data_IF_767388887906
#
_entry.id   IF_767388887906
#
_cell.length_a   1.000
_cell.length_b   1.000
_cell.length_c   1.000
_cell.angle_alpha   90.00
_cell.angle_beta   90.00
_cell.angle_gamma   90.00
#
_symmetry.space_group_name_H-M   'P 1'
#
loop_
_entity.id
_entity.type
_entity.pdbx_description
1 polymer ?
#
# COMPACT_ATOMS: atom_id res chain seq x y z
N UNK A 1 -2.11 -43.20 -6.24
CA UNK A 1 -1.20 -42.26 -5.77
C UNK A 1 -0.03 -41.75 -6.56
N UNK A 2 0.23 -40.65 -7.07
CA UNK A 2 0.99 -40.50 -7.79
C UNK A 2 1.85 -39.31 -6.96
N UNK A 3 3.22 -39.12 -7.02
CA UNK A 3 4.42 -38.37 -6.50
C UNK A 3 4.68 -37.91 -7.27
N UNK A 4 4.33 -36.01 -6.28
CA UNK A 4 5.07 -35.07 -7.67
C UNK A 4 5.89 -34.59 -7.22
N UNK A 5 6.84 -34.77 -7.73
CA UNK A 5 8.48 -34.08 -7.34
C UNK A 5 9.03 -32.56 -7.77
N UNK A 6 9.33 -31.87 -6.04
CA UNK A 6 9.43 -30.70 -6.51
C UNK A 6 10.84 -30.15 -6.86
N UNK A 7 11.36 -29.62 -7.67
CA UNK A 7 12.35 -29.05 -8.04
C UNK A 7 12.60 -27.60 -7.51
N UNK A 8 13.76 -27.31 -6.51
CA UNK A 8 13.80 -26.03 -5.92
C UNK A 8 14.92 -25.40 -6.40
N UNK A 9 14.79 -24.18 -7.54
CA UNK A 9 15.56 -23.20 -8.24
C UNK A 9 15.92 -21.96 -6.73
N UNK A 10 16.93 -22.39 -6.59
CA UNK A 10 17.44 -21.75 -5.32
C UNK A 10 18.05 -20.05 -6.54
N UNK A 11 17.74 -19.17 -6.64
CA UNK A 11 18.02 -18.15 -7.44
C UNK A 11 19.08 -17.21 -6.12
N UNK A 12 20.18 -17.13 -5.65
CA UNK A 12 21.03 -16.11 -5.09
C UNK A 12 20.87 -14.83 -5.25
N UNK A 13 19.77 -13.35 -5.16
CA UNK A 13 20.56 -12.14 -5.43
C UNK A 13 21.62 -11.70 -4.91
N UNK A 14 22.37 -11.41 -4.71
CA UNK A 14 23.57 -10.81 -4.23
C UNK A 14 22.95 -9.44 -4.37
N UNK A 15 23.31 -9.06 -2.92
CA UNK A 15 22.71 -7.04 -3.21
C UNK A 15 23.71 -6.70 -3.03
N UNK A 16 23.99 -5.48 -3.95
CA UNK A 16 25.31 -4.78 -3.93
C UNK A 16 25.20 -3.51 -2.45
N UNK A 17 26.29 -3.34 -1.84
CA UNK A 17 26.28 -2.06 -0.85
C UNK A 17 27.00 -0.76 -1.31
N UNK A 18 25.81 0.02 -1.19
CA UNK A 18 26.09 1.06 -2.05
C UNK A 18 26.70 1.94 -0.83
N UNK A 19 27.76 2.70 -0.68
CA UNK A 19 28.27 3.13 0.65
C UNK A 19 28.23 4.90 0.60
N UNK A 20 27.40 4.74 2.25
CA UNK A 20 27.28 5.85 2.85
C UNK A 20 28.91 7.26 2.33
N UNK A 21 28.60 8.04 1.45
CA UNK A 21 29.43 9.20 1.68
C UNK A 21 28.61 10.47 2.68
N UNK A 22 29.70 10.15 3.28
CA UNK A 22 29.58 11.43 4.51
C UNK A 22 30.12 12.87 3.68
N UNK A 23 29.39 13.84 3.30
CA UNK A 23 30.68 15.10 3.43
C UNK A 23 29.76 15.54 4.38
N UNK A 24 30.72 16.10 5.25
CA UNK A 24 31.04 17.37 6.22
C UNK A 24 30.88 18.52 5.83
N UNK A 25 30.24 19.60 5.90
CA UNK A 25 30.34 21.24 5.57
C UNK A 25 31.73 21.99 5.47
N UNK A 26 31.34 22.80 4.94
CA UNK A 26 32.31 24.14 4.87
C UNK A 26 31.13 25.28 4.46
N UNK A 27 31.16 26.03 6.02
CA UNK A 27 30.20 27.21 5.76
C UNK A 27 31.51 28.31 4.61
N UNK A 28 30.41 28.97 3.73
CA UNK A 28 31.22 30.39 2.98
C UNK A 28 29.67 31.41 3.13
N UNK A 29 29.53 32.25 4.24
CA UNK A 29 29.78 33.14 3.73
C UNK A 29 29.57 34.27 2.32
N UNK A 30 28.37 35.47 2.96
CA UNK A 30 27.86 36.27 2.23
C UNK A 30 28.55 37.10 1.85
N UNK A 31 28.54 37.55 0.20
CA UNK A 31 28.87 39.01 -0.09
C UNK A 31 28.15 39.65 -1.27
N UNK A 32 27.29 40.20 -0.98
CA UNK A 32 26.88 41.76 -1.90
C UNK A 32 26.75 41.26 -3.58
N UNK A 33 25.72 42.18 -4.24
CA UNK A 33 25.24 42.62 -5.13
C UNK A 33 25.95 42.69 -6.44
N UNK A 34 25.63 43.67 -7.44
CA UNK A 34 24.12 43.72 -7.60
C UNK A 34 23.77 43.49 -9.64
N UNK A 35 22.31 43.88 -10.09
CA UNK A 35 21.91 43.67 -11.50
C UNK A 35 22.75 43.30 -12.52
N UNK A 36 22.65 42.48 -13.19
CA UNK A 36 22.61 42.54 -14.76
C UNK A 36 21.09 42.49 -15.15
N UNK A 37 20.24 42.52 -15.83
CA UNK A 37 19.40 42.26 -17.15
C UNK A 37 20.28 42.35 -18.53
N UNK A 38 19.75 41.05 -19.37
CA UNK A 38 19.51 41.28 -20.59
C UNK A 38 18.30 40.22 -21.23
N UNK A 39 17.03 41.12 -21.89
CA UNK A 39 16.62 40.67 -23.05
C UNK A 39 17.53 40.97 -24.04
N UNK A 40 17.15 39.74 -24.49
CA UNK A 40 16.82 40.19 -26.03
C UNK A 40 15.95 38.37 -26.84
N UNK A 41 14.94 38.68 -26.91
CA UNK A 41 13.80 38.58 -28.04
C UNK A 41 14.15 37.20 -28.48
N UNK A 42 12.61 36.47 -29.71
CA UNK A 42 12.61 35.82 -29.57
C UNK A 42 13.03 35.28 -31.12
N UNK A 43 13.56 34.13 -31.39
CA UNK A 43 13.53 33.39 -32.63
C UNK A 43 12.40 32.73 -32.89
N UNK A 44 11.92 33.31 -33.82
CA UNK A 44 11.05 32.42 -35.02
C UNK A 44 11.50 31.05 -35.51
N UNK A 45 10.44 30.27 -35.99
CA UNK A 45 10.53 29.45 -37.53
C UNK A 45 11.00 28.01 -36.82
N UNK A 46 10.97 27.03 -36.83
CA UNK A 46 10.27 26.46 -38.48
C UNK A 46 9.35 25.67 -38.25
N UNK A 47 8.48 25.91 -38.59
CA UNK A 47 6.80 24.79 -39.62
C UNK A 47 7.71 23.57 -39.91
N UNK A 48 7.46 22.60 -39.24
CA UNK A 48 7.44 21.40 -40.31
C UNK A 48 5.86 20.47 -40.39
N UNK A 49 5.00 20.79 -40.65
CA UNK A 49 3.97 20.42 -41.20
C UNK A 49 4.67 18.93 -41.82
N UNK A 50 4.67 17.56 -41.37
CA UNK A 50 4.72 16.40 -41.98
C UNK A 50 3.89 15.30 -41.81
N UNK A 51 2.73 14.69 -42.01
CA UNK A 51 2.18 13.76 -42.35
C UNK A 51 1.56 12.58 -41.08
N UNK A 52 0.30 12.63 -40.88
CA UNK A 52 -0.27 11.76 -40.11
C UNK A 52 -0.71 11.00 -42.14
N UNK A 53 -1.05 9.93 -41.96
CA UNK A 53 -1.53 8.63 -40.37
C UNK A 53 -0.91 7.23 -41.10
N UNK A 54 -0.73 6.42 -39.92
CA UNK A 54 -0.62 5.07 -40.26
C UNK A 54 -1.73 4.79 -38.97
N UNK A 55 -2.75 3.79 -39.96
CA UNK A 55 -4.18 3.26 -39.52
C UNK A 55 -3.46 2.07 -39.56
N UNK A 56 -2.51 1.24 -39.14
CA UNK A 56 -2.79 -0.24 -38.60
C UNK A 56 -3.48 -1.08 -37.90
N UNK A 57 -5.14 -1.54 -38.59
CA UNK A 57 -6.13 -2.29 -38.01
C UNK A 57 -5.46 -3.77 -37.92
N UNK A 58 -4.96 -3.93 -36.98
CA UNK A 58 -4.65 -5.50 -36.31
C UNK A 58 -6.25 -5.71 -35.62
N UNK A 59 -7.26 -6.31 -36.59
CA UNK A 59 -8.17 -7.18 -36.15
C UNK A 59 -7.63 -8.49 -35.65
N UNK A 60 -7.47 -8.82 -34.05
CA UNK A 60 -7.13 -9.93 -33.66
C UNK A 60 -8.86 -10.97 -33.50
N UNK A 61 -8.75 -11.95 -34.18
CA UNK A 61 -9.71 -12.82 -34.00
C UNK A 61 -9.69 -12.87 -32.32
N UNK A 62 -11.38 -12.97 -32.11
CA UNK A 62 -11.83 -13.55 -31.07
C UNK A 62 -11.74 -15.04 -30.93
N UNK A 63 -10.98 -16.24 -30.63
CA UNK A 63 -10.98 -17.81 -30.58
C UNK A 63 -11.90 -17.64 -29.05
N UNK A 64 -13.02 -18.28 -29.24
CA UNK A 64 -13.88 -19.10 -28.31
C UNK A 64 -12.47 -20.36 -28.27
N UNK A 65 -12.68 -21.08 -27.02
CA UNK A 65 -12.78 -22.10 -26.27
C UNK A 65 -14.47 -22.40 -25.55
N UNK A 66 -14.92 -23.05 -25.86
CA UNK A 66 -16.13 -24.17 -25.44
C UNK A 66 -15.59 -24.53 -24.21
N UNK A 67 -15.96 -23.98 -22.70
CA UNK A 67 -15.31 -25.65 -22.50
C UNK A 67 -16.79 -25.53 -21.09
N UNK A 68 -17.68 -26.17 -21.29
CA UNK A 68 -18.78 -26.84 -20.20
C UNK A 68 -17.84 -27.91 -19.47
N UNK A 69 -18.16 -27.27 -17.89
CA UNK A 69 -17.98 -28.38 -17.21
C UNK A 69 -18.94 -27.89 -15.86
N UNK A 70 -20.53 -28.44 -15.61
CA UNK A 70 -20.92 -29.27 -15.19
C UNK A 70 -20.21 -30.31 -14.83
N UNK A 71 -20.25 -30.75 -13.15
CA UNK A 71 -21.90 -30.69 -12.06
C UNK A 71 -20.74 -30.88 -11.02
N UNK A 72 -21.57 -30.66 -9.81
CA UNK A 72 -21.70 -31.84 -8.58
C UNK A 72 -21.42 -31.43 -7.67
N UNK A 73 -23.03 -31.56 -6.58
CA UNK A 73 -23.78 -32.20 -4.84
C UNK A 73 -23.20 -30.49 -4.52
N UNK A 74 -24.51 -30.69 -4.05
CA UNK A 74 -24.65 -30.43 -2.43
C UNK A 74 -24.70 -31.89 -1.61
N UNK A 75 -23.89 -31.66 -0.38
CA UNK A 75 -24.29 -32.09 0.62
C UNK A 75 -25.41 -31.84 1.56
N UNK A 76 -26.29 -32.71 1.63
CA UNK A 76 -27.61 -33.10 1.91
C UNK A 76 -26.98 -33.29 3.78
N UNK A 77 -27.48 -31.72 4.45
CA UNK A 77 -27.75 -31.52 5.76
C UNK A 77 -28.55 -32.13 6.90
N UNK A 78 -27.71 -33.61 7.66
CA UNK A 78 -28.87 -34.59 8.36
C UNK A 78 -29.34 -33.87 9.51
N UNK A 79 -30.52 -34.13 10.01
CA UNK A 79 -30.86 -33.47 11.15
C UNK A 79 -30.06 -33.77 12.64
N UNK A 80 -30.26 -33.29 13.26
CA UNK A 80 -29.36 -33.47 14.92
C UNK A 80 -29.72 -34.67 15.48
N UNK A 81 -28.99 -35.32 16.38
CA UNK A 81 -29.30 -36.33 16.89
C UNK A 81 -29.19 -35.49 18.48
N UNK A 82 -30.78 -36.09 19.05
CA UNK A 82 -30.74 -36.41 20.74
C UNK A 82 -30.11 -37.02 21.26
N UNK A 83 -29.00 -36.36 22.43
CA UNK A 83 -28.12 -36.78 23.10
C UNK A 83 -28.55 -36.62 24.69
N UNK A 84 -28.97 -37.72 24.76
CA UNK A 84 -29.66 -38.48 26.51
C UNK A 84 -29.00 -37.70 27.54
N UNK A 85 -29.69 -37.40 28.30
CA UNK A 85 -28.94 -36.83 29.53
C UNK A 85 -28.49 -37.52 30.78
N UNK A 86 -27.35 -37.94 30.99
CA UNK A 86 -26.77 -38.43 31.55
C UNK A 86 -26.15 -37.70 32.82
N UNK A 87 -27.14 -37.99 33.96
CA UNK A 87 -27.07 -36.93 35.10
C UNK A 87 -25.55 -37.12 35.94
N UNK A 88 -24.49 -36.57 36.29
CA UNK A 88 -23.26 -36.35 36.90
C UNK A 88 -23.92 -36.67 38.53
N UNK A 89 -22.50 -37.55 39.05
CA UNK A 89 -22.28 -37.53 40.73
C UNK A 89 -22.13 -36.90 41.54
N UNK A 90 -22.56 -36.77 42.65
CA UNK A 90 -22.71 -35.35 43.65
C UNK A 90 -21.22 -34.95 43.87
N UNK A 91 -21.27 -33.67 44.00
CA UNK A 91 -20.46 -32.94 44.40
C UNK A 91 -20.02 -32.89 46.00
N UNK A 92 -18.36 -32.60 46.03
CA UNK A 92 -17.96 -32.36 47.71
C UNK A 92 -18.15 -30.88 48.01
N UNK A 93 -17.97 -30.89 49.17
CA UNK A 93 -18.24 -29.44 49.74
C UNK A 93 -17.55 -28.53 48.90
N UNK A 94 -18.38 -27.46 48.51
CA UNK A 94 -17.07 -26.02 48.20
C UNK A 94 -16.77 -25.36 49.22
N UNK A 95 -15.44 -25.18 48.87
CA UNK A 95 -14.44 -24.25 49.65
C UNK A 95 -14.80 -22.73 49.48
N UNK A 96 -15.09 -21.87 50.50
CA UNK A 96 -15.39 -20.48 49.40
C UNK A 96 -14.04 -20.01 48.68
N UNK A 97 -14.28 -19.57 47.34
CA UNK A 97 -13.62 -18.75 46.29
C UNK A 97 -12.90 -17.57 47.26
N UNK A 98 -11.25 -17.79 47.50
CA UNK A 98 -10.83 -16.25 47.96
C UNK A 98 -11.23 -15.25 46.63
N UNK A 99 -11.10 -14.11 47.08
CA UNK A 99 -11.71 -12.88 46.48
C UNK A 99 -10.41 -13.00 45.02
N UNK A 100 -10.49 -13.25 43.73
CA UNK A 100 -9.64 -12.76 42.86
C UNK A 100 -9.43 -11.41 42.72
N UNK A 101 -8.62 -11.18 43.01
CA UNK A 101 -8.43 -9.34 42.63
C UNK A 101 -8.49 -9.03 41.17
N UNK A 102 -9.10 -8.45 40.81
CA UNK A 102 -9.40 -7.73 39.08
C UNK A 102 -8.02 -7.52 39.09
N UNK A 103 -7.26 -8.42 37.89
CA UNK A 103 -6.31 -8.04 37.18
C UNK A 103 -6.01 -7.13 36.14
N UNK A 104 -5.14 -5.87 36.96
CA UNK A 104 -4.85 -4.51 36.55
C UNK A 104 -4.50 -4.86 34.52
N UNK A 105 -5.67 -3.88 34.16
CA UNK A 105 -5.38 -4.29 32.92
C UNK A 105 -4.02 -3.71 32.09
N UNK A 106 -3.14 -4.81 32.13
CA UNK A 106 -1.83 -4.08 31.30
C UNK A 106 -1.81 -3.15 30.13
N UNK A 107 -1.22 -1.81 30.49
CA UNK A 107 -1.38 -1.20 29.13
C UNK A 107 -0.71 -1.39 28.30
N UNK A 108 -1.98 -1.63 27.33
CA UNK A 108 -1.59 -1.72 25.58
C UNK A 108 -0.85 -0.96 25.21
N UNK A 109 0.50 -1.85 24.52
CA UNK A 109 1.26 -1.43 24.52
C UNK A 109 1.40 0.13 23.36
N UNK A 110 1.47 0.94 23.07
CA UNK A 110 1.09 2.37 22.23
C UNK A 110 1.55 1.62 20.66
N UNK A 111 1.37 1.34 19.59
CA UNK A 111 1.45 1.03 18.59
C UNK A 111 1.98 2.59 17.61
N UNK A 112 3.39 2.27 17.24
CA UNK A 112 4.03 3.70 16.52
C UNK A 112 3.92 3.05 15.18
N UNK A 113 3.65 4.15 13.73
CA UNK A 113 3.87 3.80 12.60
C UNK A 113 5.26 4.10 12.46
N UNK A 114 5.95 2.90 11.94
CA UNK A 114 7.00 3.37 10.69
C UNK A 114 6.91 3.48 9.75
N UNK A 115 7.14 4.66 8.77
CA UNK A 115 7.09 4.59 7.20
C UNK A 115 8.25 3.93 6.60
N UNK A 116 7.57 3.83 5.52
CA UNK A 116 8.25 2.37 4.59
C UNK A 116 8.32 2.94 3.27
N UNK A 117 8.32 2.56 2.06
CA UNK A 117 8.27 3.27 0.59
C UNK A 117 7.24 4.05 0.06
N UNK A 118 7.66 4.57 -0.88
CA UNK A 118 6.31 5.46 -1.32
C UNK A 118 7.20 5.12 -3.21
N UNK A 119 6.18 4.42 -3.34
CA UNK A 119 5.77 4.16 -4.90
C UNK A 119 4.67 4.95 -5.98
N UNK A 120 5.58 5.73 -6.83
CA UNK A 120 4.89 6.49 -7.83
C UNK A 120 4.68 5.09 -9.25
N UNK A 121 3.34 4.91 -8.82
CA UNK A 121 2.85 3.58 -9.96
C UNK A 121 2.23 3.92 -11.38
N UNK A 122 1.50 5.45 -11.53
CA UNK A 122 1.41 6.42 -12.71
C UNK A 122 1.48 7.92 -12.81
N UNK A 123 1.66 8.44 -13.33
CA UNK A 123 1.71 10.05 -13.62
C UNK A 123 1.98 10.54 -14.76
N UNK A 124 0.52 10.32 -15.80
CA UNK A 124 -0.02 10.54 -17.29
C UNK A 124 -0.05 12.02 -16.84
N UNK A 125 0.10 13.03 -17.80
CA UNK A 125 0.03 14.25 -18.16
C UNK A 125 1.05 15.06 -17.49
N UNK A 126 2.37 14.68 -16.75
CA UNK A 126 3.60 14.80 -16.44
C UNK A 126 4.20 14.53 -17.27
N UNK A 127 5.60 15.65 -17.13
CA UNK A 127 6.49 14.79 -18.43
C UNK A 127 7.63 13.99 -16.93
N UNK A 128 8.00 12.69 -17.83
CA UNK A 128 8.70 11.74 -17.50
C UNK A 128 10.62 11.36 -17.41
N UNK A 129 10.69 11.67 -16.00
CA UNK A 129 12.26 11.20 -15.90
C UNK A 129 12.98 9.94 -16.90
N UNK A 130 14.04 10.36 -17.47
CA UNK A 130 14.32 8.30 -17.64
C UNK A 130 15.39 7.90 -16.84
N UNK A 131 14.92 6.53 -16.90
CA UNK A 131 15.26 5.95 -15.68
C UNK A 131 14.40 4.60 -15.13
N UNK A 132 14.34 3.43 -14.28
CA UNK A 132 13.41 2.82 -13.92
C UNK A 132 12.70 3.46 -12.96
N UNK A 133 12.26 4.83 -12.41
CA UNK A 133 11.47 5.16 -11.93
C UNK A 133 10.77 6.78 -13.18
N UNK A 134 10.14 6.67 -13.92
CA UNK A 134 10.20 7.58 -14.67
C UNK A 134 8.82 8.61 -14.23
N UNK A 135 7.95 8.60 -13.11
CA UNK A 135 7.42 9.48 -12.47
C UNK A 135 7.76 10.40 -11.93
N UNK A 136 8.18 11.80 -11.66
CA UNK A 136 8.76 12.88 -10.44
C UNK A 136 8.12 12.49 -9.24
N UNK A 137 8.70 12.72 -8.04
CA UNK A 137 8.21 12.96 -7.25
C UNK A 137 7.19 14.32 -6.53
N UNK A 138 6.26 14.11 -6.05
CA UNK A 138 5.69 15.10 -5.51
C UNK A 138 5.63 14.84 -3.97
N UNK A 139 6.84 16.29 -3.22
CA UNK A 139 7.15 16.29 -1.65
C UNK A 139 5.76 16.88 -0.86
N UNK A 140 5.09 17.46 -1.08
CA UNK A 140 4.26 17.86 -0.95
C UNK A 140 3.21 17.18 -0.24
N UNK A 141 2.35 16.10 -1.62
CA UNK A 141 1.74 14.77 -1.46
C UNK A 141 2.13 14.18 -0.78
N UNK A 142 3.60 13.91 -0.53
CA UNK A 142 3.84 13.17 0.30
C UNK A 142 3.91 13.26 1.79
N UNK A 143 4.31 14.62 1.66
CA UNK A 143 4.74 14.58 3.62
C UNK A 143 2.85 14.90 4.01
N UNK A 144 1.71 15.32 2.95
CA UNK A 144 0.21 15.43 3.36
C UNK A 144 -0.14 13.52 3.57
N UNK A 145 0.17 13.07 2.85
CA UNK A 145 -0.22 11.82 3.17
C UNK A 145 0.39 11.19 4.23
N UNK A 146 1.40 11.23 4.30
CA UNK A 146 1.97 10.80 5.76
C UNK A 146 1.73 11.03 7.27
N UNK A 147 1.21 12.72 6.91
CA UNK A 147 0.61 13.11 8.27
C UNK A 147 -0.98 12.54 8.48
N UNK A 148 -1.43 12.54 7.02
CA UNK A 148 -2.90 11.56 6.99
C UNK A 148 -2.71 10.02 7.02
N UNK A 149 -1.47 9.21 6.92
CA UNK A 149 -1.84 8.18 7.28
C UNK A 149 -1.20 7.75 9.12
N UNK A 150 -0.89 8.77 9.70
CA UNK A 150 -0.09 8.62 11.30
C UNK A 150 -1.79 8.60 12.13
N UNK A 151 -2.63 8.57 11.41
CA UNK A 151 -3.59 9.10 12.23
C UNK A 151 -4.56 7.09 12.01
N UNK A 152 -3.97 6.28 11.71
CA UNK A 152 -3.92 4.62 11.73
C UNK A 152 -3.99 4.61 12.87
N UNK A 153 -3.14 4.83 13.62
CA UNK A 153 -2.74 4.90 14.92
C UNK A 153 -3.90 5.25 15.90
N UNK A 154 -5.02 6.00 15.60
CA UNK A 154 -5.95 6.10 16.52
C UNK A 154 -7.52 5.56 15.99
N UNK A 155 -7.16 4.60 15.01
CA UNK A 155 -8.65 3.78 14.58
C UNK A 155 -8.83 3.21 15.56
N UNK A 156 -9.92 3.06 15.85
CA UNK A 156 -10.68 2.19 16.83
C UNK A 156 -11.16 0.96 16.38
N UNK A 157 -11.12 0.81 14.71
CA UNK A 157 -11.41 -0.22 14.23
C UNK A 157 -10.52 -1.68 13.74
N UNK A 158 -9.44 -1.05 14.01
CA UNK A 158 -7.87 -1.86 13.72
C UNK A 158 -7.06 -2.44 14.55
N UNK A 159 -6.99 -3.60 14.66
CA UNK A 159 -6.86 -4.47 15.90
C UNK A 159 -5.29 -4.01 16.55
N UNK A 160 -4.86 -4.05 17.78
CA UNK A 160 -4.30 -3.46 18.35
C UNK A 160 -2.99 -4.39 17.82
N UNK A 161 -2.35 -4.92 16.81
CA UNK A 161 -1.52 -5.52 16.38
C UNK A 161 0.03 -5.09 15.34
N UNK A 162 1.06 -5.42 15.84
CA UNK A 162 2.02 -5.32 14.70
C UNK A 162 1.67 -5.65 13.13
N UNK A 163 1.99 -5.16 11.79
CA UNK A 163 1.79 -5.29 10.67
C UNK A 163 2.28 -4.40 10.08
N UNK A 164 1.97 -4.83 8.50
CA UNK A 164 2.33 -4.01 7.48
C UNK A 164 1.12 -3.40 6.85
N UNK A 165 0.98 -2.58 6.08
CA UNK A 165 -0.10 -2.49 5.07
C UNK A 165 0.74 -1.27 4.07
N UNK A 166 -0.11 -1.34 2.43
CA UNK A 166 0.21 -0.82 1.89
C UNK A 166 -1.00 -0.12 0.88
N UNK A 167 -0.84 1.00 1.11
CA UNK A 167 -2.21 2.01 0.51
C UNK A 167 -1.70 2.94 -1.05
N UNK A 168 -2.95 2.24 -1.47
CA UNK A 168 -2.96 3.10 -2.84
C UNK A 168 -3.91 4.32 -2.96
N UNK A 169 -3.52 5.44 -3.27
CA UNK A 169 -4.10 6.63 -3.49
C UNK A 169 -4.02 7.12 -5.19
N UNK A 170 -5.68 6.84 -5.71
CA UNK A 170 -5.32 7.27 -7.04
C UNK A 170 -6.08 8.52 -7.58
N UNK A 171 -5.71 9.04 -7.89
CA UNK A 171 -6.35 10.61 -8.45
C UNK A 171 -6.39 10.39 -9.88
N UNK A 172 -7.75 10.13 -10.20
CA UNK A 172 -8.20 10.53 -11.87
C UNK A 172 -8.63 11.40 -12.25
N UNK A 173 -8.72 12.71 -11.46
CA UNK A 173 -9.55 14.08 -11.68
C UNK A 173 -11.17 14.35 -11.50
N UNK A 174 -11.42 13.12 -10.35
CA UNK A 174 -12.85 13.41 -9.82
C UNK A 174 -12.40 13.08 -8.20
N UNK A 175 -13.13 12.12 -7.71
CA UNK A 175 -13.17 12.07 -6.20
C UNK A 175 -11.84 10.94 -5.96
N UNK A 176 -10.65 11.33 -5.16
CA UNK A 176 -9.65 10.65 -4.87
C UNK A 176 -10.17 9.33 -4.24
N UNK A 177 -9.78 7.74 -5.26
CA UNK A 177 -9.83 7.02 -4.52
C UNK A 177 -8.77 6.23 -3.80
N UNK A 178 -8.83 5.92 -2.60
CA UNK A 178 -7.93 5.31 -1.84
C UNK A 178 -8.53 3.67 -1.47
N UNK A 179 -7.32 2.76 -1.64
CA UNK A 179 -7.14 1.32 -2.19
C UNK A 179 -5.79 0.65 -0.96
N UNK A 180 -6.20 -0.37 -0.44
CA UNK A 180 -4.81 -1.12 0.12
C UNK A 180 -4.36 -2.27 -1.33
N UNK A 181 -3.57 -2.51 -1.41
CA UNK A 181 -2.59 -3.54 -2.12
C UNK A 181 -2.35 -4.93 -1.26
N UNK A 182 -2.70 -5.75 -1.24
CA UNK A 182 -2.58 -7.16 -0.44
C UNK A 182 -1.45 -7.77 -1.29
N UNK A 183 0.01 -7.29 -1.87
CA UNK A 183 1.10 -7.29 -2.32
C UNK A 183 2.26 -7.73 -1.77
N UNK A 184 2.31 -8.47 -0.70
CA UNK A 184 3.49 -8.91 0.35
C UNK A 184 3.71 -10.08 0.00
N UNK A 185 5.04 -10.04 0.43
CA UNK A 185 5.96 -11.19 1.07
C UNK A 185 5.33 -12.22 1.87
N UNK A 186 5.55 -13.51 1.69
CA UNK A 186 4.65 -14.64 2.50
C UNK A 186 5.12 -14.28 3.85
N UNK A 187 6.30 -13.97 4.33
CA UNK A 187 6.87 -13.57 5.35
C UNK A 187 6.47 -12.92 6.37
N UNK A 188 5.80 -11.67 5.50
CA UNK A 188 5.15 -10.51 6.35
C UNK A 188 4.12 -10.67 6.78
N UNK A 189 3.64 -9.91 8.29
CA UNK A 189 2.81 -10.01 8.99
C UNK A 189 1.49 -8.99 7.94
N UNK A 190 0.48 -9.05 7.66
CA UNK A 190 -0.87 -8.08 7.23
C UNK A 190 -1.21 -7.49 7.95
N UNK A 191 -1.75 -5.98 8.08
CA UNK A 191 -2.90 -5.54 8.88
C UNK A 191 -3.97 -5.55 7.82
N UNK A 192 -4.99 -5.77 8.58
CA UNK A 192 -6.39 -6.03 7.49
C UNK A 192 -6.47 -4.27 6.31
N UNK A 193 -5.82 -4.43 5.09
CA UNK A 193 -5.68 -3.17 4.45
C UNK A 193 -7.17 -2.67 4.00
N UNK A 194 -8.62 -3.66 4.16
CA UNK A 194 -9.94 -3.27 4.02
C UNK A 194 -10.02 -1.96 5.15
N UNK A 195 -9.73 -2.35 6.52
CA UNK A 195 -10.13 -1.75 7.34
C UNK A 195 -9.01 -0.54 7.76
N UNK A 196 -7.52 -0.75 7.40
CA UNK A 196 -6.97 0.43 7.40
C UNK A 196 -6.96 1.53 6.51
N UNK A 197 -7.30 0.99 4.52
CA UNK A 197 -7.87 2.02 4.11
C UNK A 197 -9.60 2.86 4.28
N UNK A 198 -10.28 2.13 4.82
CA UNK A 198 -11.35 2.87 5.13
C UNK A 198 -11.48 3.62 6.55
N UNK A 199 -10.28 3.46 7.06
CA UNK A 199 -10.01 4.73 8.26
C UNK A 199 -8.96 5.52 7.59
N UNK A 200 -8.14 5.72 7.14
CA UNK A 200 -7.76 6.58 6.55
C UNK A 200 -8.40 7.58 5.27
N UNK A 201 -8.98 6.87 4.64
CA UNK A 201 -9.88 7.18 3.25
C UNK A 201 -9.94 8.76 3.55
N UNK A 202 -11.01 9.22 5.01
CA UNK A 202 -11.79 10.44 4.86
C UNK A 202 -10.40 12.03 5.24
N UNK A 203 -8.99 11.44 5.43
CA UNK A 203 -7.84 12.66 5.69
C UNK A 203 -6.94 11.97 4.52
N UNK A 204 -7.12 11.16 3.58
CA UNK A 204 -6.22 10.38 2.36
C UNK A 204 -6.95 11.64 1.54
N UNK A 205 -8.50 11.55 1.11
CA UNK A 205 -9.50 12.21 -0.37
C UNK A 205 -9.03 13.36 0.22
N UNK A 206 -8.78 14.01 0.83
CA UNK A 206 -8.32 15.62 1.56
C UNK A 206 -7.14 16.43 0.71
N UNK A 207 -6.03 15.31 0.10
CA UNK A 207 -5.08 15.54 0.18
C UNK A 207 -4.79 15.95 -0.95
N UNK A 208 -4.40 17.21 -2.07
CA UNK A 208 -4.41 17.76 -2.86
C UNK A 208 -3.07 16.94 -3.39
N UNK A 209 -2.94 16.77 -5.08
CA UNK A 209 -1.84 16.63 -5.30
C UNK A 209 -1.09 17.93 -6.21
N UNK A 210 0.09 18.19 -6.15
CA UNK A 210 0.79 19.41 -6.76
C UNK A 210 1.16 19.34 -8.46
N UNK A 211 1.53 18.13 -8.94
CA UNK A 211 2.10 17.62 -10.28
C UNK A 211 1.56 18.56 -10.89
N UNK A 212 -0.12 18.46 -10.80
CA UNK A 212 -1.22 18.90 -12.18
C UNK A 212 -0.99 17.24 -13.00
N UNK A 213 -0.69 16.11 -12.88
CA UNK A 213 -0.90 15.05 -13.31
C UNK A 213 -2.84 15.16 -13.90
N UNK A 214 -2.69 14.33 -15.19
CA UNK A 214 -4.09 14.14 -15.02
C UNK A 214 -4.65 12.46 -14.67
N UNK A 215 -3.71 11.70 -14.33
CA UNK A 215 -3.92 10.58 -13.72
C UNK A 215 -2.76 10.33 -12.76
N UNK A 216 -2.75 10.39 -11.05
CA UNK A 216 -1.55 9.93 -10.46
C UNK A 216 -1.74 8.34 -9.33
N UNK A 217 -1.25 7.84 -9.83
CA UNK A 217 -1.25 6.28 -8.78
C UNK A 217 -0.16 6.74 -7.91
N UNK A 218 -0.32 6.70 -6.64
CA UNK A 218 1.13 6.35 -5.51
C UNK A 218 0.40 5.27 -4.77
N UNK A 219 1.07 4.86 -4.20
CA UNK A 219 1.26 3.34 -3.43
C UNK A 219 2.62 4.03 -2.05
N UNK A 220 1.95 3.28 -0.86
CA UNK A 220 2.68 4.15 0.33
C UNK A 220 2.53 2.57 1.20
N UNK A 221 3.60 2.42 1.56
CA UNK A 221 3.79 1.17 2.64
C UNK A 221 4.45 1.48 3.88
N UNK A 222 3.09 1.19 4.50
CA UNK A 222 4.10 1.04 6.50
C UNK A 222 4.07 0.17 7.16
N UNK A 223 4.28 0.23 8.34
CA UNK A 223 4.31 -0.85 9.61
C UNK A 223 4.08 -0.05 10.81
N UNK A 224 2.85 -0.80 11.43
CA UNK A 224 2.95 -0.86 13.13
C UNK A 224 3.30 -1.53 13.75
N UNK A 225 4.36 -0.29 14.73
CA UNK A 225 4.94 -2.18 15.46
C UNK A 225 4.87 -1.42 16.86
N UNK A 226 5.11 -2.02 18.23
CA UNK A 226 5.17 -1.77 18.88
C UNK A 226 6.27 -0.65 19.61
N UNK A 227 6.11 0.05 20.39
CA UNK A 227 7.04 1.43 21.14
C UNK A 227 8.20 0.88 21.69
#
# INVERSE_FOLDING_TARGET
>A
MAVIALATGLGLARWGTYGRHGSDGTETETAVAPATEPEPEPELATDTAASAPTTETAETEPTEPTALLEPTEAPDVVAPSEAEAVAPPPEPPSTPPSPTTPARPSPASALQLVRGRVAYLRCDGVPQRRGPVPCPRDEALEAAAWNAIATVTSCAELPAAEGEADIVIDFDGGETEISARDRFATDVVRLDGARVAACVAPALGAVPQTMGASRLVVSFRFALRAR
#
